data_IF_765287743707
#
_entry.id   IF_765287743707
#
_cell.length_a   1.000
_cell.length_b   1.000
_cell.length_c   1.000
_cell.angle_alpha   90.00
_cell.angle_beta   90.00
_cell.angle_gamma   90.00
#
_symmetry.space_group_name_H-M   'P 1'
#
loop_
_entity.id
_entity.type
_entity.pdbx_description
1 polymer ?
#
# COMPACT_ATOMS: atom_id res chain seq x y z
N UNK A 1 2.87 -13.02 -15.50
CA UNK A 1 2.50 -13.57 -14.22
C UNK A 1 3.16 -13.70 -13.14
N UNK A 2 2.25 -13.72 -11.91
CA UNK A 2 2.69 -13.79 -10.34
C UNK A 2 1.97 -14.40 -10.12
N UNK A 3 1.94 -15.25 -8.95
CA UNK A 3 1.50 -16.69 -7.82
C UNK A 3 1.71 -16.13 -6.44
N UNK A 4 0.69 -16.34 -5.57
CA UNK A 4 0.72 -16.55 -4.41
C UNK A 4 0.27 -17.13 -4.31
N UNK A 5 0.50 -18.01 -3.48
CA UNK A 5 -0.40 -19.53 -3.08
C UNK A 5 -1.20 -20.07 -3.82
N UNK A 6 -2.41 -20.06 -4.06
CA UNK A 6 -3.64 -20.63 -4.60
C UNK A 6 -4.06 -19.48 -6.04
N UNK A 7 -3.81 -18.10 -5.59
CA UNK A 7 -4.37 -16.54 -6.18
C UNK A 7 -2.95 -16.68 -7.30
N UNK A 8 -3.25 -16.66 -8.38
CA UNK A 8 -2.40 -16.62 -9.60
C UNK A 8 -3.34 -15.16 -10.32
N UNK A 9 -2.20 -14.11 -11.17
CA UNK A 9 -2.48 -13.15 -11.63
C UNK A 9 -1.55 -12.84 -13.28
N UNK A 10 -2.41 -13.08 -14.16
CA UNK A 10 -2.04 -12.54 -15.30
C UNK A 10 -1.95 -11.46 -16.01
N UNK A 11 -0.80 -10.62 -16.19
CA UNK A 11 -1.08 -9.02 -16.56
C UNK A 11 0.20 -8.60 -17.89
N UNK A 12 -0.53 -8.16 -18.59
CA UNK A 12 0.00 -6.97 -19.60
C UNK A 12 -0.27 -5.80 -19.97
N UNK A 13 0.92 -4.95 -20.78
CA UNK A 13 0.65 -3.88 -20.74
C UNK A 13 -0.52 -4.00 -22.24
N UNK A 14 -1.54 -3.31 -22.97
CA UNK A 14 -2.19 -3.46 -24.15
C UNK A 14 -1.90 -2.26 -24.95
N UNK A 15 -0.95 -2.48 -25.92
CA UNK A 15 -1.00 -1.29 -26.66
C UNK A 15 -0.79 -1.68 -28.45
N UNK A 16 -1.31 -3.02 -28.60
CA UNK A 16 -1.57 -3.31 -29.65
C UNK A 16 -1.87 -4.91 -29.88
N UNK A 17 -2.59 -5.06 -30.95
CA UNK A 17 -3.61 -6.14 -31.09
C UNK A 17 -2.58 -7.48 -30.89
N UNK A 18 -1.55 -7.53 -30.89
CA UNK A 18 -0.78 -8.92 -30.37
C UNK A 18 -0.16 -9.01 -29.00
N UNK A 19 -0.19 -7.62 -28.08
CA UNK A 19 -0.38 -7.95 -26.94
C UNK A 19 -1.88 -8.79 -25.99
N UNK A 20 -2.73 -8.47 -27.06
CA UNK A 20 -3.99 -9.20 -26.60
C UNK A 20 -3.74 -10.56 -26.87
N UNK A 21 -3.49 -11.02 -27.92
CA UNK A 21 -3.22 -12.17 -28.47
C UNK A 21 -2.26 -12.78 -27.24
N UNK A 22 -1.01 -12.38 -26.98
CA UNK A 22 -0.31 -12.81 -26.04
C UNK A 22 -0.49 -13.04 -24.20
N UNK A 23 -1.66 -12.32 -24.39
CA UNK A 23 -2.90 -12.06 -23.18
C UNK A 23 -3.67 -13.11 -22.88
N UNK A 24 -4.35 -13.47 -24.09
CA UNK A 24 -5.47 -14.61 -24.29
C UNK A 24 -4.55 -15.75 -24.28
N UNK A 25 -3.38 -16.24 -25.13
CA UNK A 25 -2.25 -17.29 -25.24
C UNK A 25 -2.29 -17.43 -23.99
N UNK A 26 -1.30 -16.33 -23.09
CA UNK A 26 -1.25 -16.63 -21.57
C UNK A 26 -2.28 -17.80 -20.37
N UNK A 27 -3.63 -17.29 -21.02
CA UNK A 27 -4.76 -17.65 -20.43
C UNK A 27 -4.84 -18.75 -20.83
N UNK A 28 -4.88 -19.03 -21.72
CA UNK A 28 -4.89 -20.61 -22.66
C UNK A 28 -4.05 -21.66 -22.13
N UNK A 29 -2.74 -21.06 -22.48
CA UNK A 29 -1.73 -22.04 -21.31
C UNK A 29 -1.89 -22.81 -19.82
N UNK A 30 -2.47 -21.59 -18.99
CA UNK A 30 -2.91 -22.02 -17.58
C UNK A 30 -3.86 -22.63 -17.75
N UNK A 31 -5.36 -22.70 -19.12
CA UNK A 31 -5.90 -23.69 -18.43
C UNK A 31 -5.54 -25.16 -18.81
N UNK A 32 -4.47 -24.96 -20.12
CA UNK A 32 -4.41 -26.55 -20.47
C UNK A 32 -3.04 -26.82 -19.51
N UNK A 33 -2.59 -26.19 -18.83
CA UNK A 33 -1.92 -26.72 -17.75
C UNK A 33 -2.78 -27.39 -16.00
N UNK A 34 -4.05 -26.55 -15.83
CA UNK A 34 -4.94 -27.03 -15.14
C UNK A 34 -5.54 -28.29 -15.57
N UNK A 35 -5.61 -28.76 -16.83
CA UNK A 35 -6.23 -29.81 -17.62
C UNK A 35 -4.71 -30.81 -17.21
N UNK A 36 -3.82 -30.80 -17.33
CA UNK A 36 -2.72 -31.64 -17.52
C UNK A 36 -3.01 -32.18 -15.96
N UNK A 37 -2.96 -31.10 -15.25
CA UNK A 37 -2.73 -31.77 -13.26
C UNK A 37 -3.89 -32.05 -13.01
N UNK A 38 -4.99 -31.58 -13.51
CA UNK A 38 -6.36 -32.49 -12.54
C UNK A 38 -6.90 -31.49 -12.04
N UNK A 39 -6.45 -29.63 -11.98
CA UNK A 39 -6.75 -28.51 -10.88
C UNK A 39 -8.09 -28.17 -11.92
N UNK A 40 -8.37 -27.83 -10.95
CA UNK A 40 -10.02 -27.14 -11.81
C UNK A 40 -9.75 -25.69 -11.84
N UNK A 41 -10.39 -24.83 -12.38
CA UNK A 41 -10.22 -23.55 -12.23
C UNK A 41 -11.66 -22.93 -11.60
N UNK A 42 -11.68 -22.59 -10.73
CA UNK A 42 -13.26 -21.90 -10.10
C UNK A 42 -13.71 -20.74 -11.51
N UNK A 43 -13.87 -20.79 -12.34
CA UNK A 43 -14.30 -19.96 -13.61
C UNK A 43 -14.89 -19.03 -13.09
N UNK A 44 -16.38 -18.66 -12.08
CA UNK A 44 -16.62 -17.42 -11.21
C UNK A 44 -16.32 -16.64 -10.81
N UNK A 45 -14.91 -17.13 -10.18
CA UNK A 45 -13.68 -16.17 -9.54
C UNK A 45 -12.83 -15.83 -10.53
N UNK A 46 -12.57 -16.28 -11.58
CA UNK A 46 -11.49 -15.88 -12.63
C UNK A 46 -12.48 -14.26 -13.41
N UNK A 47 -11.78 -13.35 -12.85
CA UNK A 47 -12.48 -12.16 -13.46
C UNK A 47 -11.26 -11.26 -13.91
N UNK A 48 -11.45 -10.58 -15.13
CA UNK A 48 -10.56 -9.63 -16.14
C UNK A 48 -10.62 -8.34 -15.29
N UNK A 49 -9.74 -7.13 -15.09
CA UNK A 49 -9.89 -5.92 -14.27
C UNK A 49 -9.47 -4.99 -15.46
N UNK A 50 -9.64 -4.16 -15.98
CA UNK A 50 -8.88 -3.25 -17.02
C UNK A 50 -8.46 -2.21 -16.33
N UNK A 51 -7.30 -2.12 -16.44
CA UNK A 51 -6.48 -0.84 -15.90
C UNK A 51 -6.16 0.35 -16.99
N UNK A 52 -6.35 1.68 -16.55
CA UNK A 52 -6.42 2.62 -17.39
C UNK A 52 -7.67 3.38 -18.12
N UNK A 53 -7.45 4.36 -18.12
CA UNK A 53 -8.40 4.76 -18.56
C UNK A 53 -8.75 4.87 -20.04
N UNK A 54 -7.81 4.54 -21.00
CA UNK A 54 -7.31 4.51 -22.03
C UNK A 54 -7.49 3.02 -22.58
N UNK A 55 -7.81 2.03 -21.72
CA UNK A 55 -8.00 0.55 -21.82
C UNK A 55 -8.78 0.29 -22.86
N UNK A 56 -8.74 -0.58 -24.19
CA UNK A 56 -9.71 -0.28 -25.22
C UNK A 56 -10.38 -1.76 -24.37
N UNK A 57 -10.57 -2.24 -23.26
CA UNK A 57 -11.25 -3.11 -22.41
C UNK A 57 -11.28 -4.61 -23.81
N UNK A 58 -10.82 -5.20 -23.89
CA UNK A 58 -10.29 -6.73 -25.08
C UNK A 58 -11.41 -7.87 -24.18
N UNK A 59 -12.17 -8.43 -24.75
CA UNK A 59 -12.92 -9.45 -24.04
C UNK A 59 -11.73 -10.19 -24.04
N UNK A 60 -11.48 -11.44 -22.96
CA UNK A 60 -10.94 -12.36 -22.65
C UNK A 60 -11.78 -13.94 -22.60
N UNK A 61 -11.24 -15.13 -22.71
CA UNK A 61 -12.10 -16.24 -22.58
C UNK A 61 -10.94 -17.42 -21.75
N UNK A 62 -11.76 -18.77 -20.95
CA UNK A 62 -11.21 -19.23 -20.66
C UNK A 62 -12.04 -20.51 -20.73
N UNK A 63 -11.31 -22.01 -21.32
CA UNK A 63 -11.90 -22.54 -21.69
C UNK A 63 -10.89 -23.37 -22.61
N UNK A 64 -11.74 -24.64 -23.11
CA UNK A 64 -11.20 -25.19 -24.65
C UNK A 64 -11.90 -24.65 -25.86
N UNK A 65 -12.01 -24.83 -26.74
CA UNK A 65 -12.10 -24.72 -27.81
C UNK A 65 -13.41 -24.92 -28.10
N UNK A 66 -14.28 -26.31 -27.23
CA UNK A 66 -15.82 -26.64 -27.21
C UNK A 66 -16.24 -26.11 -25.95
N UNK A 67 -15.86 -25.29 -24.66
CA UNK A 67 -16.29 -25.10 -23.82
C UNK A 67 -15.39 -23.51 -23.39
N UNK A 68 -15.34 -22.79 -24.46
CA UNK A 68 -15.15 -21.61 -24.14
C UNK A 68 -15.87 -20.56 -23.51
N UNK A 69 -15.42 -19.60 -22.56
CA UNK A 69 -16.64 -18.98 -21.67
C UNK A 69 -15.63 -17.60 -21.91
N UNK A 70 -16.60 -16.60 -21.91
CA UNK A 70 -16.13 -14.96 -21.65
C UNK A 70 -15.92 -14.58 -20.40
N UNK A 71 -14.96 -14.27 -20.15
CA UNK A 71 -14.74 -13.96 -18.38
C UNK A 71 -14.95 -12.71 -18.28
N UNK A 72 -15.82 -13.07 -16.96
CA UNK A 72 -16.14 -11.82 -16.19
C UNK A 72 -15.58 -10.92 -16.25
N UNK A 73 -15.89 -8.89 -16.43
CA UNK A 73 -15.31 -8.16 -16.23
C UNK A 73 -15.86 -7.53 -14.69
N UNK A 74 -14.20 -7.20 -13.96
CA UNK A 74 -15.04 -6.62 -12.49
C UNK A 74 -14.21 -4.84 -12.70
N UNK A 75 -15.53 -3.91 -11.83
CA UNK A 75 -14.73 -2.61 -11.82
C UNK A 75 -14.04 -2.40 -10.36
N UNK A 76 -13.93 -3.64 -9.53
CA UNK A 76 -13.28 -3.65 -8.23
C UNK A 76 -13.22 -4.75 -7.93
N UNK A 77 -11.54 -5.50 -7.73
CA UNK A 77 -11.22 -6.32 -7.64
C UNK A 77 -10.27 -6.55 -5.96
N UNK A 78 -10.51 -7.54 -5.15
CA UNK A 78 -9.96 -7.82 -4.34
C UNK A 78 -8.80 -8.53 -4.46
N UNK A 79 -7.81 -7.82 -4.08
CA UNK A 79 -6.13 -8.39 -4.84
C UNK A 79 -5.50 -8.43 -3.21
N UNK A 80 -5.16 -9.38 -2.91
CA UNK A 80 -4.26 -10.38 -1.46
C UNK A 80 -4.64 -8.93 -0.15
N UNK A 81 -6.12 -8.78 -0.07
CA UNK A 81 -6.50 -7.86 0.81
C UNK A 81 -6.73 -6.77 1.04
N UNK A 82 -6.29 -5.73 -0.90
CA UNK A 82 -6.32 -4.53 -1.07
C UNK A 82 -7.25 -4.33 -2.79
N UNK A 83 -8.79 -3.57 -2.22
CA UNK A 83 -9.43 -3.28 -3.41
C UNK A 83 -8.99 -2.75 -4.57
N UNK A 84 -8.27 -2.99 -5.50
CA UNK A 84 -8.05 -2.21 -7.04
C UNK A 84 -9.08 -2.10 -7.99
N UNK A 85 -9.27 -0.72 -8.14
CA UNK A 85 -10.11 0.03 -9.03
C UNK A 85 -9.31 0.24 -10.31
N UNK A 86 -10.20 0.44 -11.32
CA UNK A 86 -9.56 0.57 -12.83
C UNK A 86 -8.64 1.63 -12.66
N UNK A 87 -8.75 2.44 -12.31
CA UNK A 87 -8.15 3.82 -12.28
C UNK A 87 -7.10 4.12 -11.06
N UNK A 88 -7.04 2.83 -10.12
CA UNK A 88 -6.01 2.59 -9.05
C UNK A 88 -6.07 3.89 -8.06
N UNK A 89 -7.69 4.29 -7.66
CA UNK A 89 -8.06 5.98 -6.88
C UNK A 89 -7.67 5.32 -5.45
N UNK A 90 -8.03 3.52 -5.24
CA UNK A 90 -8.11 2.90 -3.99
C UNK A 90 -9.23 3.87 -3.16
N UNK A 91 -9.91 4.61 -3.75
CA UNK A 91 -11.92 5.09 -2.81
C UNK A 91 -12.08 4.22 -2.12
N UNK A 92 -12.54 2.98 -2.85
CA UNK A 92 -13.04 1.71 -2.22
C UNK A 92 -12.70 1.21 -0.97
N UNK A 93 -11.27 0.91 -1.23
CA UNK A 93 -10.17 0.61 -0.47
C UNK A 93 -10.12 1.22 0.89
N UNK A 94 -10.15 2.37 0.85
CA UNK A 94 -10.00 3.27 1.77
C UNK A 94 -11.54 3.10 2.58
N UNK A 95 -12.23 3.81 1.89
CA UNK A 95 -13.77 3.75 2.67
C UNK A 95 -14.07 2.35 3.48
N UNK A 96 -13.28 1.25 2.67
CA UNK A 96 -13.92 -0.32 3.46
C UNK A 96 -13.20 -0.19 5.05
N UNK A 97 -12.16 0.11 4.37
CA UNK A 97 -10.68 -0.23 5.70
C UNK A 97 -11.30 0.64 7.21
N UNK A 98 -11.69 1.82 6.43
CA UNK A 98 -11.98 2.98 7.60
C UNK A 98 -13.24 2.13 8.39
N UNK A 99 -14.55 1.73 7.57
CA UNK A 99 -15.59 1.06 8.14
C UNK A 99 -15.45 0.28 8.88
N UNK A 100 -14.22 -0.89 8.36
CA UNK A 100 -13.88 -1.94 9.09
C UNK A 100 -13.14 -1.15 10.85
N UNK A 101 -12.08 -0.23 10.38
CA UNK A 101 -11.49 -0.23 11.87
C UNK A 101 -12.23 0.77 12.70
N UNK A 102 -12.85 1.41 11.77
CA UNK A 102 -14.15 2.44 12.78
C UNK A 102 -15.36 1.13 13.44
N UNK A 103 -15.64 0.34 13.30
CA UNK A 103 -16.55 -0.82 13.55
C UNK A 103 -15.59 -1.30 15.02
N UNK A 104 -14.23 -1.83 15.01
CA UNK A 104 -13.59 -2.33 15.60
C UNK A 104 -13.45 -1.46 16.71
N UNK A 105 -13.11 -0.05 16.64
CA UNK A 105 -12.77 0.88 17.20
C UNK A 105 -14.16 0.77 18.26
N UNK A 106 -15.57 0.95 17.93
CA UNK A 106 -16.79 1.34 18.19
C UNK A 106 -16.71 0.11 19.45
N UNK A 107 -16.52 -1.43 18.85
CA UNK A 107 -16.63 -2.40 19.41
C UNK A 107 -15.49 -2.58 21.28
N UNK A 108 -14.61 -2.25 20.69
CA UNK A 108 -13.19 -1.83 21.64
C UNK A 108 -14.21 -0.60 23.34
N UNK A 109 -14.79 0.06 22.17
CA UNK A 109 -15.17 1.64 23.68
C UNK A 109 -16.77 0.97 23.62
N UNK A 110 -17.14 0.62 23.23
CA UNK A 110 -18.36 -0.54 23.59
C UNK A 110 -18.33 -1.60 25.52
N UNK A 111 -17.70 -2.22 24.55
CA UNK A 111 -17.13 -3.27 25.60
C UNK A 111 -15.98 -2.30 26.93
N UNK A 112 -15.07 -1.99 26.81
CA UNK A 112 -14.40 -1.11 27.83
C UNK A 112 -15.00 0.17 27.74
N UNK A 113 -15.38 -0.30 29.36
CA UNK A 113 -16.00 1.47 30.17
C UNK A 113 -15.09 1.93 30.81
N UNK A 114 -14.01 1.48 31.52
CA UNK A 114 -13.20 2.36 32.10
C UNK A 114 -11.95 2.82 30.75
N UNK A 115 -11.81 4.35 30.85
CA UNK A 115 -11.47 4.86 29.48
C UNK A 115 -9.98 5.11 29.88
N UNK A 116 -9.42 4.22 30.28
CA UNK A 116 -8.03 4.51 31.05
C UNK A 116 -6.92 4.26 29.37
N UNK A 117 -5.90 5.65 29.04
CA UNK A 117 -4.66 5.39 27.89
C UNK A 117 -4.35 3.78 27.89
N UNK A 118 -3.72 3.74 29.31
CA UNK A 118 -2.54 2.16 29.47
C UNK A 118 -3.66 1.13 29.09
N UNK A 119 -5.15 0.60 29.06
CA UNK A 119 -5.71 -0.71 28.24
C UNK A 119 -5.83 -0.17 27.33
N UNK A 120 -6.89 1.14 26.41
CA UNK A 120 -7.22 1.77 25.45
C UNK A 120 -6.33 1.82 24.25
N UNK A 121 -5.32 2.22 24.63
CA UNK A 121 -4.29 2.58 23.47
C UNK A 121 -3.52 1.30 22.72
N UNK A 122 -2.98 0.26 23.64
CA UNK A 122 -2.59 -1.00 23.46
C UNK A 122 -3.64 -1.80 22.71
N UNK A 123 -5.06 -2.20 22.93
CA UNK A 123 -6.28 -2.13 21.68
C UNK A 123 -6.43 -1.71 20.93
N UNK A 124 -6.08 -0.23 21.27
CA UNK A 124 -5.99 0.70 19.44
C UNK A 124 -4.86 -0.08 18.51
N UNK A 125 -3.61 -0.50 19.27
CA UNK A 125 -2.49 -0.81 18.11
C UNK A 125 -2.02 -2.04 17.99
N UNK A 126 -2.87 -3.12 19.02
CA UNK A 126 -3.40 -4.29 18.04
C UNK A 126 -4.04 -4.93 17.69
N UNK A 127 -5.61 -4.06 17.26
CA UNK A 127 -6.53 -4.40 17.14
C UNK A 127 -7.15 -3.62 15.80
N UNK A 128 -7.39 -2.27 15.98
CA UNK A 128 -7.30 -1.09 14.72
C UNK A 128 -6.23 -0.69 13.69
N UNK A 129 -5.28 -0.39 14.42
CA UNK A 129 -4.27 0.23 13.68
C UNK A 129 -3.74 -0.60 12.78
N UNK A 130 -3.65 -2.14 13.19
CA UNK A 130 -3.39 -3.22 11.66
C UNK A 130 -3.89 -3.06 10.11
N UNK A 131 -5.63 -2.76 10.64
CA UNK A 131 -6.49 -2.65 9.87
C UNK A 131 -6.36 -1.23 8.70
N UNK A 132 -5.30 -0.01 9.69
CA UNK A 132 -5.53 1.26 8.78
C UNK A 132 -4.27 1.34 7.78
N UNK A 133 -2.95 0.43 8.12
CA UNK A 133 -1.43 0.48 7.94
C UNK A 133 -1.83 -0.71 7.20
N UNK A 134 -2.56 -1.95 6.72
CA UNK A 134 -2.36 -2.83 6.12
C UNK A 134 -2.52 -2.38 4.21
N UNK A 135 -1.05 -3.10 3.71
CA UNK A 135 -0.93 -2.18 2.45
C UNK A 135 -0.67 -1.28 1.82
N UNK A 136 -0.50 -0.23 3.06
CA UNK A 136 -0.21 1.14 2.76
C UNK A 136 0.61 1.42 1.42
N UNK A 137 1.90 0.68 1.35
CA UNK A 137 2.45 1.21 0.31
C UNK A 137 1.89 0.79 -1.15
N UNK A 138 0.95 0.13 -0.96
CA UNK A 138 -0.17 0.07 -2.42
C UNK A 138 -1.09 1.44 -2.58
N UNK A 139 -1.90 1.35 -1.14
CA UNK A 139 -2.97 1.94 -2.13
C UNK A 139 -2.74 3.56 -1.28
N UNK A 140 -1.77 4.05 -0.49
CA UNK A 140 -1.55 5.20 0.26
C UNK A 140 -1.21 6.43 -1.24
N UNK A 141 -1.47 6.30 -2.10
CA UNK A 141 -1.53 7.21 -3.23
C UNK A 141 -3.04 8.22 -3.36
N UNK A 142 -3.93 8.46 -2.37
CA UNK A 142 -5.17 8.51 -2.17
C UNK A 142 -5.22 10.16 -1.60
N UNK A 143 -6.03 11.05 -2.44
CA UNK A 143 -6.06 12.27 -1.67
C UNK A 143 -5.85 12.75 -0.65
N UNK A 144 -5.84 13.89 -0.36
CA UNK A 144 -5.69 13.96 1.08
C UNK A 144 -7.07 14.14 1.97
N UNK A 145 -8.21 14.06 1.01
CA UNK A 145 -9.80 14.04 2.11
C UNK A 145 -10.17 12.41 2.18
N UNK A 146 -9.30 11.33 1.00
CA UNK A 146 -9.14 10.22 1.68
C UNK A 146 -8.52 10.09 2.95
N UNK A 147 -7.14 10.28 2.75
CA UNK A 147 -5.80 10.01 3.88
C UNK A 147 -6.88 10.29 5.48
N UNK A 148 -7.25 11.67 5.20
CA UNK A 148 -7.97 12.53 6.42
C UNK A 148 -8.95 11.52 7.12
N UNK A 149 -9.74 10.53 6.06
CA UNK A 149 -10.35 9.46 6.93
C UNK A 149 -10.22 8.67 7.92
N UNK A 150 -9.05 8.18 7.49
CA UNK A 150 -7.97 7.40 7.82
C UNK A 150 -7.17 7.69 9.74
N UNK A 151 -7.12 9.13 9.35
CA UNK A 151 -6.08 9.39 10.52
C UNK A 151 -7.76 10.13 11.36
N UNK A 152 -8.60 10.54 11.04
CA UNK A 152 -9.63 10.51 11.70
C UNK A 152 -10.22 9.66 12.57
N UNK A 153 -10.34 8.11 12.20
CA UNK A 153 -10.55 7.16 12.70
C UNK A 153 -9.44 6.94 14.55
N UNK A 154 -8.26 7.20 14.39
CA UNK A 154 -7.31 7.28 15.75
C UNK A 154 -8.04 8.90 16.26
N UNK A 155 -8.14 9.65 15.68
CA UNK A 155 -8.70 11.20 16.02
C UNK A 155 -9.85 11.06 16.70
N UNK A 156 -10.80 10.16 16.68
CA UNK A 156 -12.55 10.04 17.24
C UNK A 156 -11.91 9.14 18.04
N UNK A 157 -11.03 8.00 18.00
CA UNK A 157 -10.86 6.69 19.37
C UNK A 157 -10.02 7.50 20.28
N UNK A 158 -8.92 8.86 20.05
CA UNK A 158 -8.14 9.06 21.13
C UNK A 158 -8.91 10.47 21.97
N UNK A 159 -10.59 10.43 21.83
CA UNK A 159 -11.20 11.56 22.06
C UNK A 159 -11.72 10.73 23.50
N UNK A 160 -12.21 9.42 23.55
CA UNK A 160 -12.62 8.50 24.52
C UNK A 160 -11.77 8.32 25.80
N UNK A 161 -9.96 8.38 25.64
CA UNK A 161 -9.30 8.54 26.44
C UNK A 161 -9.23 9.56 27.84
N UNK A 162 -9.67 9.33 29.32
CA UNK A 162 -9.98 9.92 30.26
C UNK A 162 -8.90 10.52 30.05
N UNK A 163 -8.85 11.84 30.36
CA UNK A 163 -8.43 13.23 30.66
C UNK A 163 -7.23 14.07 30.03
N UNK A 164 -8.03 13.49 28.48
CA UNK A 164 -7.05 14.25 27.28
C UNK A 164 -8.94 14.77 26.31
N UNK A 165 -9.42 14.51 26.40
CA UNK A 165 -10.56 14.49 25.63
C UNK A 165 -10.62 16.14 25.30
N UNK A 166 -10.40 17.06 26.48
CA UNK A 166 -10.27 18.37 25.68
C UNK A 166 -8.81 19.13 25.11
N UNK A 167 -8.37 18.65 24.78
CA UNK A 167 -7.01 18.35 23.89
C UNK A 167 -6.86 18.58 22.88
N UNK A 168 -6.27 19.26 22.06
CA UNK A 168 -6.18 19.09 20.76
C UNK A 168 -5.40 18.03 20.07
N UNK A 169 -5.89 17.33 18.93
CA UNK A 169 -5.44 16.42 18.41
C UNK A 169 -4.03 15.67 18.86
N UNK A 170 -3.11 16.88 18.16
CA UNK A 170 -1.38 16.28 18.66
C UNK A 170 -1.17 16.60 19.90
N UNK A 171 -1.50 17.62 20.86
CA UNK A 171 -1.44 17.18 22.10
C UNK A 171 -1.79 15.99 22.59
N UNK A 172 -3.19 14.90 22.31
CA UNK A 172 -3.71 14.07 22.46
C UNK A 172 -2.01 12.91 21.86
N UNK A 173 -1.68 13.04 20.86
CA UNK A 173 -0.56 12.10 20.43
C UNK A 173 0.22 11.97 21.05
N UNK A 174 0.78 13.55 21.68
CA UNK A 174 1.90 13.47 22.41
C UNK A 174 1.96 12.96 23.78
N UNK A 175 0.93 13.13 24.58
CA UNK A 175 0.21 12.69 25.43
C UNK A 175 0.59 10.94 25.49
N UNK A 176 -0.11 10.56 24.65
CA UNK A 176 -0.50 9.01 24.35
C UNK A 176 0.90 8.45 24.12
N UNK A 177 1.74 8.56 23.32
CA UNK A 177 3.05 8.49 22.73
C UNK A 177 2.57 7.44 21.59
N UNK A 178 1.45 8.28 21.18
CA UNK A 178 1.04 7.62 20.00
C UNK A 178 1.45 8.11 18.23
N UNK A 179 1.79 7.98 17.75
CA UNK A 179 2.37 8.81 16.38
C UNK A 179 0.98 8.84 15.46
N UNK A 180 1.07 9.92 14.74
CA UNK A 180 -0.07 10.18 13.52
C UNK A 180 0.36 8.73 12.23
N UNK A 181 -1.18 8.68 12.14
CA UNK A 181 -1.00 7.45 11.22
C UNK A 181 -0.24 8.13 10.04
N UNK A 182 -0.83 9.54 9.59
CA UNK A 182 0.05 9.86 8.25
C UNK A 182 1.86 9.76 9.06
N UNK A 183 2.32 9.68 9.77
CA UNK A 183 3.53 9.76 9.70
C UNK A 183 4.14 8.51 9.86
N UNK A 184 3.37 7.54 10.37
CA UNK A 184 3.26 6.04 10.46
C UNK A 184 3.50 5.39 8.88
N UNK A 185 2.39 5.87 7.87
CA UNK A 185 2.70 5.96 6.35
C UNK A 185 4.08 6.05 5.89
N UNK A 186 4.53 7.25 6.04
CA UNK A 186 5.86 7.56 5.74
C UNK A 186 6.51 7.30 5.98
N UNK A 187 7.02 6.39 7.44
CA UNK A 187 8.04 5.59 8.23
C UNK A 187 7.64 4.22 7.63
N UNK A 188 6.97 3.80 7.29
CA UNK A 188 6.57 2.15 6.57
C UNK A 188 7.39 2.42 4.91
N UNK A 189 6.64 3.28 4.48
CA UNK A 189 7.25 3.92 2.88
C UNK A 189 8.99 3.72 2.79
N UNK A 190 9.55 4.59 3.31
CA UNK A 190 10.56 4.72 3.72
C UNK A 190 11.16 3.45 4.23
N UNK A 191 10.90 2.45 5.26
CA UNK A 191 11.20 1.68 5.95
C UNK A 191 11.01 0.44 4.35
N UNK A 192 10.09 0.41 3.59
CA UNK A 192 9.86 -0.28 2.39
C UNK A 192 11.28 -0.47 1.53
N UNK A 193 11.53 1.26 1.28
CA UNK A 193 12.20 1.35 0.56
C UNK A 193 14.00 0.77 0.95
N UNK A 194 14.18 1.50 2.36
CA UNK A 194 15.42 0.59 2.87
C UNK A 194 15.22 -0.95 2.49
N UNK A 195 14.37 -1.41 2.60
CA UNK A 195 14.11 -3.23 2.40
C UNK A 195 14.95 -3.66 0.81
N UNK A 196 14.58 -2.55 0.10
CA UNK A 196 15.13 -2.48 -1.42
C UNK A 196 16.16 -2.38 -1.38
N UNK A 197 16.96 -1.36 -0.82
CA UNK A 197 18.34 -0.45 -1.08
C UNK A 197 19.11 -1.68 -0.53
N UNK A 198 18.93 -2.18 0.62
CA UNK A 198 19.28 -2.95 1.56
C UNK A 198 19.45 -4.53 1.05
N UNK A 199 18.66 -5.00 -0.12
CA UNK A 199 18.41 -5.87 -0.57
C UNK A 199 17.80 -7.37 0.36
N UNK A 200 17.09 -6.76 1.30
CA UNK A 200 16.11 -7.43 2.38
C UNK A 200 15.35 -8.85 1.24
N UNK A 201 15.06 -8.24 0.05
CA UNK A 201 14.27 -8.99 -0.89
C UNK A 201 15.06 -9.71 -1.79
N UNK A 202 14.51 -10.61 -2.59
CA UNK A 202 15.03 -11.57 -3.62
C UNK A 202 15.09 -9.96 -4.77
N UNK A 203 16.71 -10.29 -5.30
CA UNK A 203 17.04 -9.23 -6.07
C UNK A 203 15.51 -9.26 -7.71
N UNK A 204 15.72 -10.43 -8.04
CA UNK A 204 14.85 -10.35 -9.38
C UNK A 204 13.19 -9.74 -8.93
N UNK A 205 12.26 -9.90 -7.72
CA UNK A 205 11.48 -9.09 -7.70
C UNK A 205 11.37 -7.37 -7.74
N UNK A 206 12.76 -7.22 -7.01
CA UNK A 206 13.01 -5.56 -6.67
C UNK A 206 13.84 -4.90 -7.99
N UNK A 207 14.42 -5.38 -8.69
CA UNK A 207 15.28 -4.69 -9.16
C UNK A 207 14.75 -3.06 -9.87
N UNK A 208 13.18 -3.42 -10.58
CA UNK A 208 12.74 -3.02 -11.30
C UNK A 208 12.10 -1.80 -10.94
N UNK A 209 11.87 -1.47 -9.56
CA UNK A 209 10.96 -1.03 -8.68
C UNK A 209 11.89 0.77 -8.89
N UNK A 210 12.97 0.47 -8.43
CA UNK A 210 14.17 1.23 -8.52
C UNK A 210 14.99 1.45 -9.53
N UNK A 211 15.55 2.36 -10.05
CA UNK A 211 17.25 3.24 -10.45
C UNK A 211 18.26 3.80 -9.27
N UNK A 212 18.56 2.93 -8.80
CA UNK A 212 19.68 3.96 -7.91
C UNK A 212 20.84 4.23 -8.77
N UNK A 213 21.42 5.47 -8.17
CA UNK A 213 22.74 6.30 -8.67
C UNK A 213 23.39 5.81 -8.42
N UNK A 214 24.32 5.27 -9.70
CA UNK A 214 25.57 4.43 -9.90
C UNK A 214 27.09 5.68 -9.45
N UNK A 215 26.57 6.87 -9.08
CA UNK A 215 28.06 7.45 -8.38
C UNK A 215 27.87 7.95 -7.30
N UNK A 216 29.00 7.59 -6.81
CA UNK A 216 29.75 8.52 -5.61
C UNK A 216 29.98 9.56 -5.09
N UNK A 217 30.17 10.56 -6.59
CA UNK A 217 30.05 12.27 -6.21
C UNK A 217 29.05 12.94 -6.17
N UNK A 218 27.66 12.37 -5.68
CA UNK A 218 26.69 13.27 -5.29
C UNK A 218 26.87 13.71 -3.66
N UNK A 219 26.62 14.62 -3.21
CA UNK A 219 26.36 14.93 -1.64
C UNK A 219 24.86 14.24 -0.98
N UNK A 220 25.28 13.34 0.36
CA UNK A 220 24.22 12.75 0.91
C UNK A 220 24.80 11.43 0.80
N UNK A 221 23.85 10.29 0.42
CA UNK A 221 24.08 9.12 0.77
C UNK A 221 24.07 8.02 -0.34
N UNK A 222 24.61 7.09 -0.75
CA UNK A 222 25.10 6.18 -2.16
C UNK A 222 23.87 5.80 -2.07
N UNK A 223 22.68 5.53 -1.50
CA UNK A 223 21.36 4.59 -2.27
C UNK A 223 20.64 5.60 -2.41
N UNK A 224 20.99 6.66 -3.39
CA UNK A 224 19.94 7.82 -3.82
C UNK A 224 19.19 6.90 -5.10
N UNK A 225 18.08 7.66 -5.03
CA UNK A 225 17.13 6.97 -6.12
C UNK A 225 17.27 8.21 -7.45
N UNK A 226 16.96 7.52 -8.59
CA UNK A 226 16.82 8.40 -9.95
C UNK A 226 15.32 9.03 -10.02
N UNK A 227 15.40 10.08 -10.01
CA UNK A 227 14.06 10.45 -10.21
C UNK A 227 13.40 10.55 -11.60
N UNK A 228 12.52 9.62 -12.17
CA UNK A 228 12.29 10.65 -13.81
C UNK A 228 11.04 11.38 -13.59
N UNK A 229 11.44 12.03 -14.87
CA UNK A 229 10.11 13.35 -14.52
C UNK A 229 9.13 12.73 -15.37
N UNK A 230 8.33 12.62 -14.65
CA UNK A 230 6.41 12.26 -15.19
C UNK A 230 5.48 13.66 -15.07
N UNK A 231 4.77 13.89 -16.61
CA UNK A 231 3.95 14.81 -16.36
C UNK A 231 2.52 14.22 -15.55
N UNK A 232 2.55 13.28 -15.51
CA UNK A 232 1.12 12.12 -14.92
C UNK A 232 1.24 12.63 -13.65
N UNK A 233 -0.13 13.63 -12.97
CA UNK A 233 -0.23 14.09 -11.88
C UNK A 233 -0.31 12.22 -10.50
N UNK A 234 -1.19 11.54 -11.31
CA UNK A 234 -1.57 9.81 -10.94
C UNK A 234 0.18 9.55 -10.50
N UNK A 235 0.89 9.06 -11.60
CA UNK A 235 1.87 8.31 -11.65
C UNK A 235 3.09 9.04 -9.99
N UNK A 236 3.02 10.50 -10.15
CA UNK A 236 3.55 10.95 -8.25
C UNK A 236 3.58 10.13 -8.19
N UNK A 237 2.11 9.97 -7.57
CA UNK A 237 1.55 9.53 -6.19
C UNK A 237 1.96 8.19 -5.95
N UNK A 238 2.34 7.04 -6.59
CA UNK A 238 2.80 6.11 -6.36
C UNK A 238 3.66 5.64 -5.83
N UNK A 239 4.01 4.38 -5.54
CA UNK A 239 5.08 4.27 -4.34
C UNK A 239 6.56 4.83 -5.13
N UNK A 240 6.75 4.33 -5.96
CA UNK A 240 7.85 3.98 -6.88
C UNK A 240 8.13 5.53 -7.14
N UNK A 241 7.74 6.98 -7.22
CA UNK A 241 7.63 8.17 -7.43
C UNK A 241 7.64 8.81 -5.71
N UNK A 242 6.50 8.82 -5.08
CA UNK A 242 6.34 9.21 -4.20
C UNK A 242 7.60 9.40 -2.91
N UNK A 243 7.84 8.26 -2.97
CA UNK A 243 9.06 7.88 -1.87
C UNK A 243 10.51 8.78 -2.28
N UNK A 244 10.48 9.19 -3.21
CA UNK A 244 11.89 9.54 -4.22
C UNK A 244 12.55 10.58 -3.25
N UNK A 245 11.99 11.11 -3.14
CA UNK A 245 12.59 13.34 -2.43
C UNK A 245 12.56 12.97 -0.78
N UNK A 246 11.76 12.00 -0.41
CA UNK A 246 12.10 12.00 1.23
C UNK A 246 12.84 10.88 1.39
N UNK A 247 13.41 10.16 0.58
CA UNK A 247 14.20 9.24 0.47
C UNK A 247 15.50 9.60 0.10
N UNK A 248 15.87 10.15 -0.81
CA UNK A 248 16.82 11.28 -1.28
C UNK A 248 17.48 12.25 -0.10
N UNK A 249 16.50 12.51 0.81
CA UNK A 249 16.59 13.84 1.53
C UNK A 249 17.36 13.29 3.06
N UNK A 250 17.20 11.49 3.03
CA UNK A 250 17.57 10.94 4.26
C UNK A 250 19.45 11.20 4.42
N UNK A 251 19.57 11.52 5.79
CA UNK A 251 21.33 11.82 6.02
C UNK A 251 21.66 10.61 6.26
N UNK A 252 23.31 10.33 5.96
CA UNK A 252 24.15 8.89 5.40
C UNK A 252 23.92 8.03 6.67
N UNK A 253 23.61 8.35 7.86
CA UNK A 253 23.71 8.03 9.27
C UNK A 253 22.63 7.18 9.15
N UNK A 254 21.25 7.66 9.00
CA UNK A 254 20.27 6.69 8.65
C UNK A 254 20.06 5.60 7.31
N UNK A 255 20.56 5.72 6.48
CA UNK A 255 21.02 4.84 5.64
C UNK A 255 21.62 3.66 5.86
N UNK A 256 22.54 3.96 6.28
CA UNK A 256 23.57 2.97 6.97
C UNK A 256 23.35 2.18 7.85
N UNK A 257 22.02 2.44 8.46
CA UNK A 257 21.39 1.22 9.24
C UNK A 257 21.61 -0.43 8.97
N UNK A 258 21.90 -1.13 10.21
CA UNK A 258 22.16 -2.30 9.55
C UNK A 258 21.31 -3.37 9.62
N UNK A 259 20.04 -3.09 10.50
CA UNK A 259 19.08 -4.12 10.67
C UNK A 259 17.74 -3.11 10.60
N UNK A 260 16.83 -3.71 10.27
CA UNK A 260 15.36 -3.03 10.00
C UNK A 260 15.02 -2.34 11.32
N UNK A 261 15.67 -2.79 12.90
CA UNK A 261 15.12 -1.75 13.75
C UNK A 261 16.10 -0.64 14.40
N UNK A 262 16.96 -1.05 13.58
CA UNK A 262 18.29 0.26 13.96
C UNK A 262 17.53 1.24 12.66
N UNK A 263 17.55 1.04 11.87
CA UNK A 263 16.71 2.16 10.76
C UNK A 263 15.56 2.86 11.22
N UNK A 264 14.22 1.83 11.65
CA UNK A 264 13.29 2.26 12.54
C UNK A 264 13.79 3.97 13.39
N UNK A 265 15.07 3.37 14.13
CA UNK A 265 15.12 4.29 15.37
C UNK A 265 15.84 5.05 14.76
N UNK A 266 16.68 5.17 14.02
CA UNK A 266 17.75 6.37 13.45
C UNK A 266 16.51 7.27 12.64
N UNK A 267 15.57 6.71 12.29
CA UNK A 267 14.63 7.52 11.82
C UNK A 267 13.24 8.12 12.26
N UNK A 268 13.22 7.20 13.28
CA UNK A 268 12.42 8.04 14.31
C UNK A 268 12.77 9.59 15.55
N UNK A 269 14.02 9.06 15.01
CA UNK A 269 15.36 10.48 15.75
C UNK A 269 14.99 11.12 15.08
N UNK A 270 15.55 11.05 13.55
CA UNK A 270 15.64 12.33 12.97
C UNK A 270 14.59 13.23 12.64
N UNK A 271 13.32 12.75 12.88
CA UNK A 271 12.15 13.41 12.50
C UNK A 271 11.25 12.90 13.92
N UNK A 272 12.03 13.48 15.29
CA UNK A 272 10.94 13.01 16.52
C UNK A 272 9.87 14.04 16.63
N UNK A 273 10.30 15.49 15.94
CA UNK A 273 9.14 16.52 16.21
C UNK A 273 8.47 16.30 15.05
N UNK A 274 8.04 15.40 14.10
CA UNK A 274 7.44 15.05 13.04
C UNK A 274 6.26 13.94 13.59
N UNK A 275 6.25 13.14 14.66
CA UNK A 275 6.06 11.34 14.92
C UNK A 275 4.74 12.03 15.06
N UNK A 276 4.19 13.27 16.04
CA UNK A 276 2.92 13.82 16.20
C UNK A 276 2.01 14.32 15.26
N UNK A 277 2.81 15.08 14.33
CA UNK A 277 2.16 16.03 13.66
C UNK A 277 1.34 15.74 12.39
N UNK A 278 0.08 16.08 12.00
CA UNK A 278 -0.36 16.16 10.89
C UNK A 278 -0.30 16.82 10.24
N UNK A 279 -0.41 17.07 9.08
CA UNK A 279 -0.29 17.27 7.30
C UNK A 279 1.04 17.72 6.83
N UNK A 280 1.57 16.38 7.22
CA UNK A 280 3.46 16.57 6.68
C UNK A 280 3.60 16.94 5.15
N UNK A 281 2.72 17.29 4.51
CA UNK A 281 2.96 17.26 3.21
C UNK A 281 3.68 16.19 2.37
N UNK A 282 3.58 15.43 2.81
CA UNK A 282 4.11 14.19 1.81
C UNK A 282 4.08 14.06 0.43
N UNK A 283 2.75 14.10 0.15
CA UNK A 283 2.65 14.40 -1.25
C UNK A 283 2.97 15.44 -2.48
N UNK A 284 3.43 16.31 -1.99
CA UNK A 284 4.06 17.49 -2.21
C UNK A 284 5.23 17.57 -3.19
#
# INVERSE_FOLDING_TARGET
>A
MKIFADDTKVYKSIESENDVKQLQNAIDNMFEWTQKWLLKFNNEKCKILHLGKNNPKHEYFIGNDEQRIVMDVTELEKDLGVHIDPNLNFKDHINKTVKKASYTSNKILKNFTYRDGNILIPLFKSLVRPILEYGNVVWSNGTKKLLNKIENVQRKFTKHVKGIYNLSYEKRLKKLQLPSIEYRQIRGDMLQVFKIAKRFYDSQSTESIFEFKKTNRLRGHEYKINKHATNKSKFQKFFSNRVINKWNSLPQEVVDAKTINEFKNKFDSHYKDQIYSIDLNYYK
#
